data_IF_906102792537
#
_entry.id   IF_906102792537
#
_cell.length_a   1.000
_cell.length_b   1.000
_cell.length_c   1.000
_cell.angle_alpha   90.00
_cell.angle_beta   90.00
_cell.angle_gamma   90.00
#
_symmetry.space_group_name_H-M   'P 1'
#
loop_
_entity.id
_entity.type
_entity.pdbx_description
1 polymer ?
#
# COMPACT_ATOMS: atom_id res chain seq x y z
N UNK A 1 -42.68 -50.08 -12.74
CA UNK A 1 -40.95 -49.33 -12.35
C UNK A 1 -40.71 -50.29 -11.25
N UNK A 2 -39.31 -50.67 -11.87
CA UNK A 2 -38.80 -51.29 -10.69
C UNK A 2 -37.84 -50.80 -9.53
N UNK A 3 -37.58 -50.99 -8.00
CA UNK A 3 -37.17 -50.61 -7.08
C UNK A 3 -35.94 -50.40 -7.28
N UNK A 4 -35.12 -51.04 -7.98
CA UNK A 4 -33.86 -51.60 -7.94
C UNK A 4 -33.23 -50.44 -9.22
N UNK A 5 -34.24 -49.90 -9.73
CA UNK A 5 -33.19 -48.84 -10.54
C UNK A 5 -33.60 -47.41 -9.85
N UNK A 6 -34.44 -46.94 -9.49
CA UNK A 6 -34.24 -46.22 -8.26
C UNK A 6 -33.39 -45.95 -7.72
N UNK A 7 -32.17 -47.26 -6.75
CA UNK A 7 -31.22 -46.90 -6.08
C UNK A 7 -30.32 -47.34 -6.94
N UNK A 8 -29.72 -47.50 -8.04
CA UNK A 8 -28.70 -47.13 -8.64
C UNK A 8 -28.58 -45.84 -9.35
N UNK A 9 -29.58 -45.29 -9.31
CA UNK A 9 -29.35 -43.63 -9.72
C UNK A 9 -29.13 -42.72 -8.67
N UNK A 10 -29.85 -42.97 -7.35
CA UNK A 10 -29.54 -42.24 -6.55
C UNK A 10 -28.11 -42.84 -5.89
N UNK A 11 -27.40 -43.17 -6.43
CA UNK A 11 -25.80 -44.27 -6.09
C UNK A 11 -25.14 -43.39 -7.27
N UNK A 12 -25.06 -43.40 -8.29
CA UNK A 12 -24.41 -42.01 -9.45
C UNK A 12 -24.90 -40.91 -9.13
N UNK A 13 -25.68 -40.84 -8.56
CA UNK A 13 -25.96 -38.69 -8.29
C UNK A 13 -24.85 -38.32 -6.89
N UNK A 14 -25.30 -39.63 -5.73
CA UNK A 14 -24.01 -39.36 -4.50
C UNK A 14 -22.56 -39.26 -4.34
N UNK A 15 -21.79 -39.98 -6.24
CA UNK A 15 -21.16 -40.08 -6.42
C UNK A 15 -20.79 -38.63 -7.35
N UNK A 16 -21.20 -38.70 -8.40
CA UNK A 16 -21.16 -36.76 -8.69
C UNK A 16 -21.13 -36.08 -7.86
N UNK A 17 -21.92 -35.78 -6.43
CA UNK A 17 -21.73 -34.79 -5.50
C UNK A 17 -20.54 -34.79 -4.78
N UNK A 18 -19.47 -36.06 -4.19
CA UNK A 18 -18.79 -36.36 -3.92
C UNK A 18 -17.81 -36.11 -4.59
N UNK A 19 -17.65 -36.63 -5.69
CA UNK A 19 -16.63 -35.95 -6.52
C UNK A 19 -16.19 -34.25 -6.61
N UNK A 20 -17.53 -34.22 -7.12
CA UNK A 20 -17.58 -32.51 -7.00
C UNK A 20 -16.97 -31.28 -6.36
N UNK A 21 -17.29 -32.17 -4.96
CA UNK A 21 -17.00 -31.55 -3.12
C UNK A 21 -15.35 -31.90 -3.66
N UNK A 22 -15.06 -33.17 -3.66
CA UNK A 22 -13.43 -33.13 -4.11
C UNK A 22 -12.45 -32.48 -4.89
N UNK A 23 -13.02 -31.57 -5.99
CA UNK A 23 -12.60 -31.32 -6.98
C UNK A 23 -12.62 -29.58 -6.32
N UNK A 24 -13.50 -29.51 -6.16
CA UNK A 24 -13.95 -27.66 -5.10
C UNK A 24 -12.80 -27.40 -4.48
N UNK A 25 -12.36 -28.87 -3.59
CA UNK A 25 -11.65 -28.35 -2.01
C UNK A 25 -9.89 -28.33 -2.46
N UNK A 26 -9.58 -29.28 -3.78
CA UNK A 26 -8.20 -29.10 -4.14
C UNK A 26 -8.22 -28.50 -5.18
N UNK A 27 -9.08 -27.72 -5.59
CA UNK A 27 -9.21 -25.87 -5.97
C UNK A 27 -9.67 -24.94 -5.48
N UNK A 28 -9.06 -24.64 -3.98
CA UNK A 28 -8.45 -24.13 -2.79
C UNK A 28 -7.14 -23.50 -3.67
N UNK A 29 -7.13 -22.73 -5.19
CA UNK A 29 -6.12 -22.51 -5.84
C UNK A 29 -4.92 -21.53 -5.02
N UNK A 30 -3.64 -22.17 -4.66
CA UNK A 30 -2.47 -21.42 -4.32
C UNK A 30 -2.38 -20.22 -4.95
N UNK A 31 -3.04 -19.38 -4.27
CA UNK A 31 -3.13 -17.62 -5.35
C UNK A 31 -1.79 -17.44 -5.26
N UNK A 32 -1.32 -17.74 -6.64
CA UNK A 32 -0.17 -17.24 -7.45
C UNK A 32 -0.22 -15.98 -7.59
N UNK A 33 0.13 -15.16 -7.02
CA UNK A 33 0.11 -13.34 -7.57
C UNK A 33 1.78 -13.61 -8.46
N UNK A 34 1.32 -13.38 -9.52
CA UNK A 34 2.85 -13.03 -10.32
C UNK A 34 3.12 -11.52 -10.63
N UNK A 35 4.58 -11.10 -10.67
CA UNK A 35 5.05 -9.58 -10.95
C UNK A 35 5.74 -9.53 -11.87
N UNK A 36 5.60 -9.10 -13.01
CA UNK A 36 6.78 -8.54 -14.14
C UNK A 36 6.96 -7.02 -14.03
N UNK A 37 8.39 -7.63 -13.38
CA UNK A 37 9.23 -5.94 -13.56
C UNK A 37 9.88 -6.30 -15.26
N UNK A 38 9.23 -5.13 -15.53
CA UNK A 38 9.51 -4.50 -16.99
C UNK A 38 9.44 -3.22 -17.41
N UNK A 39 10.74 -2.75 -17.89
CA UNK A 39 10.39 -1.35 -18.65
C UNK A 39 9.46 -1.79 -19.92
N UNK A 40 9.02 -0.36 -20.19
CA UNK A 40 7.99 -0.25 -21.40
C UNK A 40 8.92 -1.05 -23.02
N UNK A 41 8.41 -2.23 -23.46
CA UNK A 41 9.05 -2.40 -24.29
C UNK A 41 8.56 -2.19 -25.58
N UNK A 42 9.14 -1.71 -26.57
CA UNK A 42 9.14 -1.13 -28.48
C UNK A 42 7.83 -1.89 -28.68
N UNK A 43 6.70 -1.67 -29.26
CA UNK A 43 5.58 -2.32 -29.78
C UNK A 43 5.48 -3.67 -30.92
N UNK A 44 6.98 -3.63 -31.37
CA UNK A 44 7.04 -4.98 -31.97
C UNK A 44 8.33 -5.60 -31.70
N UNK A 45 8.61 -6.24 -29.81
CA UNK A 45 9.25 -7.30 -29.70
C UNK A 45 8.27 -8.24 -28.46
N UNK A 46 8.34 -9.17 -29.13
CA UNK A 46 7.83 -10.52 -28.29
C UNK A 46 9.21 -11.23 -27.14
N UNK A 47 9.43 -11.06 -26.20
CA UNK A 47 10.10 -11.48 -24.69
C UNK A 47 9.40 -12.63 -23.91
N UNK A 48 10.38 -13.70 -23.71
CA UNK A 48 9.81 -14.50 -22.94
C UNK A 48 10.06 -14.22 -21.30
N UNK A 49 9.09 -13.38 -20.93
CA UNK A 49 9.27 -13.48 -19.45
C UNK A 49 9.95 -14.12 -18.32
N UNK A 50 10.58 -14.40 -17.64
CA UNK A 50 10.85 -15.48 -16.26
C UNK A 50 10.20 -15.12 -15.12
N UNK A 51 8.68 -15.38 -15.20
CA UNK A 51 8.33 -14.96 -13.90
C UNK A 51 9.00 -16.02 -12.84
N UNK A 52 9.47 -15.53 -11.81
CA UNK A 52 10.16 -16.62 -10.69
C UNK A 52 8.98 -16.55 -10.01
N UNK A 53 8.51 -17.77 -9.36
CA UNK A 53 7.31 -18.44 -8.71
C UNK A 53 7.99 -18.58 -7.77
N UNK A 54 7.91 -17.87 -6.57
CA UNK A 54 8.25 -17.49 -5.32
C UNK A 54 6.81 -17.54 -4.42
N UNK A 55 7.62 -18.68 -2.96
CA UNK A 55 6.60 -18.63 -1.50
C UNK A 55 6.80 -17.16 -1.18
N UNK A 56 6.11 -16.48 -1.07
CA UNK A 56 6.11 -15.61 -0.16
C UNK A 56 6.11 -15.51 1.26
N UNK A 57 7.14 -15.10 1.95
CA UNK A 57 7.15 -15.21 3.09
C UNK A 57 6.04 -13.76 3.53
N UNK A 58 4.91 -13.56 2.95
CA UNK A 58 4.42 -12.64 3.81
C UNK A 58 4.06 -12.79 5.41
N UNK A 59 4.99 -12.48 5.86
CA UNK A 59 5.05 -12.21 7.43
C UNK A 59 4.48 -10.22 7.33
N UNK A 60 3.22 -10.43 8.18
CA UNK A 60 2.80 -9.03 8.32
C UNK A 60 2.22 -8.44 7.42
N UNK A 61 0.97 -9.48 6.48
CA UNK A 61 0.35 -9.07 5.38
C UNK A 61 -0.94 -9.69 5.25
N UNK A 62 -2.19 -8.96 5.45
CA UNK A 62 -3.34 -9.61 5.51
C UNK A 62 -4.80 -9.08 4.90
N UNK A 63 -5.55 -9.72 4.36
CA UNK A 63 -6.57 -9.43 3.65
C UNK A 63 -7.95 -8.79 4.93
N UNK A 64 -8.21 -7.70 4.30
CA UNK A 64 -8.83 -7.25 5.29
C UNK A 64 -10.11 -8.22 6.28
N UNK A 65 -10.64 -8.32 7.48
CA UNK A 65 -11.73 -8.33 8.54
C UNK A 65 -12.03 -7.74 9.33
N UNK A 66 -13.42 -7.07 9.43
CA UNK A 66 -13.66 -6.22 10.26
C UNK A 66 -13.56 -7.29 11.70
N UNK A 67 -13.02 -8.32 11.97
CA UNK A 67 -13.35 -8.76 13.06
C UNK A 67 -12.24 -9.82 13.65
N UNK A 68 -10.80 -9.47 12.96
CA UNK A 68 -9.68 -9.71 13.04
C UNK A 68 -9.06 -8.70 13.85
N UNK A 69 -7.68 -8.85 14.51
CA UNK A 69 -6.87 -7.67 15.04
C UNK A 69 -5.62 -7.93 14.00
N UNK A 70 -5.32 -6.81 14.26
CA UNK A 70 -4.34 -6.30 13.58
C UNK A 70 -2.89 -5.23 14.62
N UNK A 71 -1.71 -5.85 14.58
CA UNK A 71 -0.61 -4.96 14.96
C UNK A 71 0.15 -4.27 14.33
N UNK A 72 0.84 -2.85 15.16
CA UNK A 72 1.47 -2.27 14.55
C UNK A 72 2.37 -2.99 13.53
N UNK A 73 2.97 -2.42 12.53
CA UNK A 73 3.34 -2.74 10.89
C UNK A 73 2.81 -4.23 10.13
N UNK A 74 1.96 -4.13 10.77
CA UNK A 74 0.80 -5.00 9.73
C UNK A 74 0.70 -4.79 8.71
N UNK A 75 0.81 -4.88 7.55
CA UNK A 75 -0.33 -4.28 5.96
C UNK A 75 -1.25 -5.09 6.35
N UNK A 76 -2.86 -4.08 5.96
CA UNK A 76 -3.99 -4.93 5.37
C UNK A 76 -4.02 -4.34 3.70
N UNK A 77 -4.52 -5.25 3.17
CA UNK A 77 -5.14 -5.81 1.72
C UNK A 77 -6.64 -4.87 1.70
N UNK A 78 -7.14 -3.95 1.70
CA UNK A 78 -9.06 -3.91 1.51
C UNK A 78 -8.76 -3.17 0.23
N UNK A 79 -9.90 -3.58 -0.54
CA UNK A 79 -10.30 -3.18 -2.07
C UNK A 79 -9.33 -2.76 -2.83
N UNK A 80 -8.13 -3.48 -2.78
CA UNK A 80 -7.04 -3.32 -3.81
C UNK A 80 -6.03 -2.01 -3.03
N UNK A 81 -6.47 -1.66 -2.56
CA UNK A 81 -5.44 -0.71 -1.59
C UNK A 81 -4.58 -1.24 -0.06
N UNK A 82 -3.62 -1.01 -0.43
CA UNK A 82 -2.52 -1.45 0.58
C UNK A 82 -2.68 -0.72 1.63
N UNK A 83 -2.70 -0.95 2.76
CA UNK A 83 -2.39 -0.01 4.31
C UNK A 83 -1.64 -0.40 5.40
N UNK A 84 -0.62 0.51 6.01
CA UNK A 84 0.01 0.25 6.90
C UNK A 84 -0.62 0.39 8.28
N UNK A 85 -0.92 -0.57 9.43
CA UNK A 85 -1.21 -0.64 10.79
C UNK A 85 -0.22 0.22 11.48
N UNK A 86 -0.47 1.50 12.55
CA UNK A 86 0.18 2.16 13.13
C UNK A 86 0.09 1.64 14.61
N UNK A 87 -1.15 1.10 14.87
CA UNK A 87 -1.21 0.87 16.14
C UNK A 87 -2.03 -0.23 16.46
N UNK A 88 -2.40 -1.06 17.54
CA UNK A 88 -2.82 -2.42 18.00
C UNK A 88 -4.41 -1.86 17.08
N UNK A 89 -5.28 -2.62 16.88
CA UNK A 89 -6.23 -2.59 16.24
C UNK A 89 -7.23 -3.72 16.71
N UNK A 90 -8.27 -3.87 17.49
CA UNK A 90 -8.95 -4.88 17.83
C UNK A 90 -10.31 -5.19 17.16
N UNK A 91 -11.19 -6.31 17.18
CA UNK A 91 -12.23 -6.19 16.82
C UNK A 91 -12.95 -5.50 17.36
N UNK A 92 -14.03 -4.79 16.79
CA UNK A 92 -15.59 -3.80 17.35
C UNK A 92 -14.77 -2.64 17.35
N UNK A 93 -13.57 -2.41 17.38
CA UNK A 93 -12.87 -0.91 17.00
C UNK A 93 -13.80 0.15 16.03
N UNK A 94 -14.58 1.47 16.31
CA UNK A 94 -14.96 2.27 15.45
C UNK A 94 -14.33 2.80 14.33
N UNK A 95 -13.08 2.78 14.44
CA UNK A 95 -12.01 3.17 13.55
C UNK A 95 -12.02 1.75 12.44
N UNK A 96 -11.69 0.67 12.92
CA UNK A 96 -11.52 -0.38 12.23
C UNK A 96 -11.25 -0.40 10.51
N UNK A 97 -12.26 0.06 10.50
CA UNK A 97 -12.50 0.27 8.50
C UNK A 97 -11.20 0.84 7.81
N UNK A 98 -10.04 0.55 6.87
CA UNK A 98 -9.25 1.64 6.95
C UNK A 98 -9.57 2.56 5.93
N UNK A 99 -10.77 2.46 5.05
CA UNK A 99 -11.17 3.83 4.49
C UNK A 99 -11.77 4.65 5.20
N UNK A 100 -12.48 4.78 6.32
CA UNK A 100 -12.53 5.57 7.00
C UNK A 100 -11.74 5.80 8.53
N UNK A 101 -10.72 6.54 7.84
CA UNK A 101 -9.32 6.65 8.78
C UNK A 101 -9.73 7.90 9.81
N UNK A 102 -9.70 8.06 10.91
CA UNK A 102 -9.93 8.89 12.08
C UNK A 102 -9.83 10.21 11.59
N UNK A 103 -10.73 11.09 11.71
CA UNK A 103 -10.61 12.70 11.05
C UNK A 103 -10.42 13.54 12.33
N UNK A 104 -10.37 12.83 13.63
CA UNK A 104 -10.03 13.81 14.80
C UNK A 104 -8.63 13.85 15.47
N UNK A 105 -8.20 15.32 15.55
CA UNK A 105 -7.32 15.60 16.27
C UNK A 105 -6.52 15.24 17.12
N UNK A 106 -7.28 14.48 18.13
CA UNK A 106 -7.01 14.16 19.29
C UNK A 106 -6.62 12.49 19.23
N UNK A 107 -6.85 12.16 17.83
CA UNK A 107 -7.22 10.21 18.47
C UNK A 107 -6.25 10.15 17.13
N UNK A 108 -5.64 8.99 17.50
CA UNK A 108 -4.50 8.87 16.56
C UNK A 108 -5.09 8.02 15.23
N UNK A 109 -4.04 7.92 14.01
CA UNK A 109 -4.74 7.60 13.10
C UNK A 109 -4.10 5.63 13.50
N UNK A 110 -4.97 5.13 13.14
CA UNK A 110 -5.16 3.34 13.03
C UNK A 110 -4.26 3.11 11.51
N UNK A 111 -4.88 3.24 10.60
CA UNK A 111 -4.22 3.03 9.16
C UNK A 111 -3.72 4.46 8.56
N UNK A 112 -2.55 4.50 7.97
CA UNK A 112 -2.04 5.02 6.93
C UNK A 112 -2.08 3.96 5.35
N UNK A 113 -2.56 4.64 4.78
CA UNK A 113 -2.59 4.16 3.07
C UNK A 113 -1.30 4.43 2.46
N UNK A 114 -0.92 3.10 1.25
CA UNK A 114 -0.05 2.84 0.55
C UNK A 114 -0.34 4.11 -0.79
N UNK A 115 0.89 5.43 -0.64
CA UNK A 115 0.59 6.42 -1.69
C UNK A 115 1.27 7.26 -1.72
N UNK A 116 2.05 7.92 -3.31
CA UNK A 116 2.43 8.79 -2.92
C UNK A 116 1.91 10.36 -3.10
N UNK A 117 0.30 9.80 -3.23
CA UNK A 117 -0.28 10.92 -3.11
C UNK A 117 -0.76 11.98 -2.30
N UNK A 118 -1.10 12.69 -1.90
CA UNK A 118 -1.62 13.68 -0.83
C UNK A 118 -2.94 12.77 -0.21
N UNK A 119 -3.09 12.73 1.01
CA UNK A 119 -4.18 12.63 1.64
C UNK A 119 -4.45 13.42 2.79
N UNK A 120 -5.17 14.02 2.81
CA UNK A 120 -5.99 15.23 3.81
C UNK A 120 -6.06 14.02 5.35
N UNK A 121 -6.17 13.42 5.65
CA UNK A 121 -6.06 12.54 7.05
C UNK A 121 -4.32 11.96 7.09
N UNK A 122 -2.93 12.49 6.63
CA UNK A 122 -1.88 12.52 6.62
C UNK A 122 -1.23 13.04 7.19
N UNK A 123 0.06 12.60 7.78
CA UNK A 123 1.36 13.49 8.51
C UNK A 123 2.04 14.60 7.60
N UNK A 124 2.37 15.24 7.16
CA UNK A 124 3.79 15.58 6.47
C UNK A 124 4.68 16.45 7.05
N UNK A 125 5.85 15.75 7.41
CA UNK A 125 6.95 16.60 7.88
C UNK A 125 7.11 17.47 7.26
N UNK A 126 8.47 18.54 7.35
CA UNK A 126 9.30 19.21 6.73
C UNK A 126 10.12 18.64 5.51
N UNK A 127 10.25 18.59 4.27
CA UNK A 127 10.33 18.26 2.99
C UNK A 127 9.86 16.71 2.45
N UNK A 128 8.62 16.23 3.38
CA UNK A 128 7.54 15.18 2.75
C UNK A 128 7.40 16.28 1.22
N UNK A 129 7.64 14.80 0.58
CA UNK A 129 7.13 15.20 -0.91
C UNK A 129 5.56 14.38 -1.12
N UNK A 130 4.84 14.91 -1.98
CA UNK A 130 3.26 14.15 -2.47
C UNK A 130 3.23 15.19 -3.57
N UNK A 131 2.44 13.67 -3.93
CA UNK A 131 1.81 13.96 -5.34
C UNK A 131 0.37 14.71 -5.47
N UNK A 132 -0.21 15.85 -6.18
CA UNK A 132 -1.36 16.19 -6.10
C UNK A 132 -1.74 17.29 -7.46
N UNK A 133 -2.92 16.96 -8.12
CA UNK A 133 -2.81 17.59 -8.84
C UNK A 133 -2.05 16.86 -10.42
N UNK A 134 -1.70 15.82 -10.07
CA UNK A 134 -0.23 15.39 -11.21
C UNK A 134 0.62 16.20 -11.21
N UNK A 135 1.29 16.87 -10.11
CA UNK A 135 2.13 17.95 -9.84
C UNK A 135 3.12 17.49 -8.54
N UNK A 136 3.99 17.20 -8.18
CA UNK A 136 4.81 17.50 -6.64
C UNK A 136 4.80 18.23 -6.03
N UNK A 137 4.49 17.93 -4.86
CA UNK A 137 4.52 19.41 -3.86
C UNK A 137 5.75 18.62 -2.64
N UNK A 138 6.70 19.81 -2.26
CA UNK A 138 6.74 19.62 -0.96
C UNK A 138 6.52 20.38 0.25
N UNK A 139 6.16 20.14 1.50
CA UNK A 139 6.00 20.54 2.82
C UNK A 139 7.00 21.19 3.22
N UNK A 140 7.20 22.71 3.19
CA UNK A 140 8.13 23.63 3.69
C UNK A 140 7.89 24.41 4.96
N UNK A 141 7.32 23.81 5.21
CA UNK A 141 6.69 24.85 6.90
C UNK A 141 7.60 24.36 7.76
N UNK A 142 8.79 25.16 8.39
CA UNK A 142 9.29 24.76 9.34
C UNK A 142 9.24 24.86 10.81
N UNK A 143 8.23 25.54 11.13
CA UNK A 143 8.00 25.74 12.48
C UNK A 143 6.25 24.48 12.87
N UNK A 144 5.81 23.96 11.76
CA UNK A 144 4.84 23.14 11.78
C UNK A 144 4.55 22.49 10.97
N UNK A 145 4.34 21.01 11.55
CA UNK A 145 3.85 19.70 10.31
C UNK A 145 2.32 19.89 10.30
N UNK A 146 2.35 19.76 8.73
CA UNK A 146 0.97 19.02 8.42
C UNK A 146 0.22 17.97 9.21
N UNK A 147 -0.94 18.74 10.10
CA UNK A 147 -1.33 17.77 10.74
C UNK A 147 -3.06 17.53 10.66
N UNK A 148 -3.31 16.44 10.13
CA UNK A 148 -4.78 15.97 9.87
C UNK A 148 -5.75 16.73 10.28
N UNK A 149 -6.49 17.39 9.87
CA UNK A 149 -7.50 17.57 10.77
C UNK A 149 -7.66 19.34 11.33
N UNK A 150 -6.12 19.69 11.05
CA UNK A 150 -6.19 21.35 11.63
C UNK A 150 -5.73 22.03 11.00
N UNK A 151 -5.84 23.38 11.33
CA UNK A 151 -5.56 24.68 10.46
C UNK A 151 -4.25 24.69 9.56
N UNK A 152 -3.11 23.26 9.95
CA UNK A 152 -2.55 23.34 8.95
C UNK A 152 -2.52 21.86 8.00
N UNK A 153 -4.25 21.18 7.71
CA UNK A 153 -4.19 19.94 7.44
C UNK A 153 -4.55 20.57 6.05
N UNK A 154 -4.15 21.49 5.12
CA UNK A 154 -4.62 22.07 4.14
C UNK A 154 -4.02 21.41 2.89
N UNK A 155 -4.19 21.35 1.51
CA UNK A 155 -4.32 20.48 0.52
C UNK A 155 -2.70 21.41 -0.42
N UNK A 156 -1.97 21.25 -1.05
CA UNK A 156 -1.46 21.51 -1.65
C UNK A 156 -2.33 22.99 -2.61
N UNK A 157 -1.86 23.93 -3.23
CA UNK A 157 -2.35 24.65 -4.08
C UNK A 157 -4.12 25.34 -3.18
N UNK A 158 -4.27 25.14 -1.56
CA UNK A 158 -5.29 25.42 -1.56
C UNK A 158 -5.47 26.91 -1.13
N UNK A 159 -6.42 27.94 -1.27
CA UNK A 159 -6.57 29.20 -0.94
C UNK A 159 -5.73 29.83 0.72
N UNK A 160 -5.71 30.84 0.47
CA UNK A 160 -5.14 31.44 1.94
C UNK A 160 -4.21 31.68 2.73
N UNK A 161 -3.77 32.06 3.47
CA UNK A 161 -2.55 32.19 4.43
C UNK A 161 -1.47 31.13 4.56
N UNK A 162 -2.35 29.62 4.46
CA UNK A 162 -1.69 28.54 4.61
C UNK A 162 -1.03 27.75 2.98
N UNK A 163 -1.18 28.83 2.16
CA UNK A 163 -0.54 28.19 0.61
C UNK A 163 1.15 28.29 0.47
N UNK A 164 1.62 29.12 1.71
CA UNK A 164 2.85 28.77 2.24
C UNK A 164 3.65 27.74 1.85
N UNK A 165 2.91 26.69 2.88
CA UNK A 165 3.69 25.60 3.14
C UNK A 165 4.05 24.51 2.39
N UNK A 166 2.83 24.16 1.14
CA UNK A 166 3.27 23.67 0.17
C UNK A 166 4.11 24.11 -1.10
N UNK A 167 4.85 24.14 -1.35
CA UNK A 167 5.79 24.27 -2.50
C UNK A 167 6.05 23.34 -3.33
N UNK A 168 5.63 24.13 -5.16
CA UNK A 168 5.94 23.15 -5.99
C UNK A 168 7.46 22.70 -6.56
N UNK A 169 7.40 21.46 -6.51
CA UNK A 169 8.80 20.83 -6.97
C UNK A 169 8.95 20.45 -8.68
N UNK A 170 7.76 19.81 -8.92
CA UNK A 170 7.76 19.94 -10.14
C UNK A 170 6.42 19.60 -10.87
N UNK A 171 6.15 20.47 -12.06
CA UNK A 171 5.34 20.18 -12.65
C UNK A 171 4.27 18.73 -13.42
N UNK A 172 5.07 18.15 -13.51
CA UNK A 172 5.12 16.93 -13.95
C UNK A 172 4.89 15.91 -12.55
N UNK A 173 4.18 14.23 -12.37
CA UNK A 173 4.13 13.66 -10.86
C UNK A 173 5.83 12.98 -11.84
N UNK A 174 6.90 12.83 -10.91
CA UNK A 174 7.74 11.81 -10.54
C UNK A 174 7.71 10.46 -9.79
N UNK A 175 7.79 9.97 -9.76
CA UNK A 175 7.32 8.57 -9.04
C UNK A 175 8.49 7.75 -8.79
N UNK A 176 9.80 8.23 -9.38
CA UNK A 176 11.04 7.87 -8.55
C UNK A 176 11.11 8.29 -7.42
N UNK A 177 10.83 9.65 -7.07
CA UNK A 177 11.34 10.57 -5.91
C UNK A 177 10.66 9.48 -4.50
N UNK A 178 11.05 9.66 -3.08
CA UNK A 178 10.87 8.72 -2.02
C UNK A 178 9.38 9.67 -1.56
N UNK A 179 8.49 9.22 -1.21
CA UNK A 179 7.51 9.75 -0.56
C UNK A 179 7.22 8.26 0.82
N UNK A 180 6.42 9.56 1.85
CA UNK A 180 6.61 8.60 3.11
C UNK A 180 5.62 8.03 3.19
N UNK A 181 4.78 7.84 2.80
CA UNK A 181 3.55 7.14 2.97
C UNK A 181 3.32 5.56 1.87
N UNK A 182 4.57 5.92 0.88
CA UNK A 182 4.42 4.19 -0.07
C UNK A 182 5.20 3.70 1.09
N UNK A 183 5.38 2.26 0.93
CA UNK A 183 5.64 1.19 1.33
C UNK A 183 6.29 0.60 0.05
N UNK A 184 8.18 0.35 0.37
CA UNK A 184 9.24 0.03 -0.09
C UNK A 184 9.53 -1.38 -0.03
N UNK A 185 10.08 -2.07 -1.06
CA UNK A 185 10.76 -3.48 -0.85
C UNK A 185 11.87 -3.27 -0.96
N UNK A 186 12.84 -4.24 -0.33
CA UNK A 186 14.26 -4.66 -1.00
C UNK A 186 14.72 -4.40 -2.68
N UNK A 187 15.56 -3.86 -2.78
CA UNK A 187 15.88 -3.23 -4.22
C UNK A 187 15.47 -2.53 -4.74
N UNK A 188 14.30 -1.88 -4.26
CA UNK A 188 13.61 -0.33 -5.10
C UNK A 188 14.05 0.38 -4.48
N UNK A 189 14.50 1.60 -5.84
CA UNK A 189 15.82 2.43 -5.74
C UNK A 189 14.47 4.02 -6.11
N UNK A 190 14.88 5.09 -5.44
CA UNK A 190 14.19 5.87 -5.07
C UNK A 190 15.29 7.34 -4.91
N UNK A 191 14.64 8.49 -5.71
CA UNK A 191 15.66 10.06 -6.04
C UNK A 191 14.42 10.46 -4.27
N UNK A 192 16.26 11.18 -3.48
CA UNK A 192 15.44 11.79 -2.04
C UNK A 192 15.86 13.15 -1.89
N UNK A 193 14.83 13.89 -1.85
CA UNK A 193 15.12 15.19 -1.97
C UNK A 193 15.71 15.72 -0.95
N UNK A 194 16.82 16.45 -0.99
CA UNK A 194 17.64 17.30 -0.02
C UNK A 194 17.10 18.77 0.11
N UNK A 195 17.29 19.19 1.63
CA UNK A 195 17.16 20.32 1.89
C UNK A 195 17.60 21.28 1.25
N UNK A 196 19.28 21.12 0.55
CA UNK A 196 19.46 22.10 -0.25
C UNK A 196 18.50 22.03 -1.71
N UNK A 197 18.11 21.68 -1.95
CA UNK A 197 17.50 21.52 -3.81
C UNK A 197 17.63 20.80 -4.37
N UNK A 198 18.62 19.96 -4.35
CA UNK A 198 19.39 18.64 -4.71
C UNK A 198 18.70 17.61 -4.92
N UNK A 199 18.54 16.26 -5.67
CA UNK A 199 18.22 14.82 -5.23
C UNK A 199 19.13 13.96 -4.80
N UNK A 200 19.59 12.88 -3.88
CA UNK A 200 20.29 11.55 -3.96
C UNK A 200 19.74 10.37 -4.62
N UNK A 201 20.18 9.58 -4.91
CA UNK A 201 19.46 8.26 -5.24
C UNK A 201 19.87 7.38 -3.92
N UNK A 202 18.63 6.33 -3.75
CA UNK A 202 18.98 5.43 -2.50
C UNK A 202 18.17 4.00 -3.15
N UNK A 203 18.79 3.18 -2.79
CA UNK A 203 18.32 1.79 -2.66
C UNK A 203 17.70 1.43 -1.33
N UNK A 204 16.53 0.67 -1.30
CA UNK A 204 16.01 -0.06 -0.07
C UNK A 204 16.80 -1.14 0.18
N UNK A 205 17.63 -1.83 1.22
CA UNK A 205 17.95 -3.01 1.93
C UNK A 205 17.06 -3.46 2.64
N UNK A 206 15.98 -3.12 3.09
CA UNK A 206 14.94 -3.83 3.99
C UNK A 206 13.83 -4.09 3.45
N UNK A 207 12.66 -5.25 3.89
CA UNK A 207 11.49 -4.99 3.38
C UNK A 207 10.38 -5.34 4.54
N UNK A 208 9.39 -5.22 4.78
CA UNK A 208 8.87 -3.89 3.62
C UNK A 208 9.32 -2.81 4.68
N UNK A 209 9.67 -1.69 3.85
CA UNK A 209 10.26 -0.21 4.16
C UNK A 209 9.40 0.73 4.28
N UNK A 210 8.82 1.76 5.03
CA UNK A 210 7.62 2.94 5.02
C UNK A 210 7.93 4.02 6.20
N UNK A 211 8.22 5.36 6.03
CA UNK A 211 8.37 6.47 7.00
C UNK A 211 10.15 6.41 7.42
N UNK A 212 10.96 5.33 7.36
CA UNK A 212 12.19 5.21 7.28
C UNK A 212 12.80 6.20 5.93
N UNK A 213 12.80 7.64 6.51
CA UNK A 213 13.68 8.11 5.40
C UNK A 213 15.01 7.98 4.82
N UNK A 214 15.74 7.99 3.68
CA UNK A 214 16.93 7.59 3.11
C UNK A 214 17.94 8.14 3.99
N UNK A 215 18.05 9.13 3.80
CA UNK A 215 19.24 9.77 4.68
C UNK A 215 19.35 9.58 5.89
N UNK A 216 18.68 8.59 6.90
CA UNK A 216 18.28 8.85 8.40
C UNK A 216 18.25 7.58 8.67
N UNK A 217 18.03 6.55 7.74
CA UNK A 217 17.63 5.41 8.60
C UNK A 217 18.75 4.34 7.49
N UNK A 218 19.22 2.81 8.65
CA UNK A 218 19.90 1.99 7.80
C UNK A 218 19.23 1.07 7.00
N UNK A 219 18.11 1.64 6.94
CA UNK A 219 17.01 0.85 5.66
C UNK A 219 17.48 1.13 4.32
N UNK A 220 18.02 2.07 4.04
CA UNK A 220 18.71 2.59 2.73
C UNK A 220 20.19 2.75 2.25
N UNK A 221 20.39 2.60 1.29
CA UNK A 221 21.86 2.76 1.00
C UNK A 221 22.05 4.06 -0.57
N UNK A 222 22.80 4.80 0.00
CA UNK A 222 23.34 5.52 -1.07
C UNK A 222 23.98 5.01 -2.35
N UNK A 223 23.45 5.48 -3.18
CA UNK A 223 23.79 4.25 -4.68
C UNK A 223 24.36 5.81 -6.18
#
# INVERSE_FOLDING_TARGET
MDWRFKIKKRRKFAKLILLCSLIFTAASSLTTAYWIGGDELPEDQTKTLQGNTGNWIWYGVYEYDPNASYSPGDIVIYNGQAYWVRRNIEPGNPAHNPENPNEHIMLPMLYENDTEEYRPYHHYNLNDLVIYNNRVYRWANRFFGHNPNTVSGVPPESGGLWRINWVLVSDTPDYDFWYPYKIYYEGNVVKFWQSSGNYRWYRSVTQPNQHNTPDSSSAWVEI
#
